data_IF_907451889107
#
_entry.id   IF_907451889107
#
_cell.length_a   1.000
_cell.length_b   1.000
_cell.length_c   1.000
_cell.angle_alpha   90.00
_cell.angle_beta   90.00
_cell.angle_gamma   90.00
#
_symmetry.space_group_name_H-M   'P 1'
#
loop_
_entity.id
_entity.type
_entity.pdbx_description
1 polymer ?
#
# COMPACT_ATOMS: atom_id res chain seq x y z
N UNK A 1 -7.77 -5.42 -0.63
CA UNK A 1 -6.01 -5.97 -0.53
C UNK A 1 -6.05 -6.21 0.78
N UNK A 2 -5.40 -7.73 0.82
CA UNK A 2 -4.95 -7.79 1.95
C UNK A 2 -3.49 -8.06 2.36
N UNK A 3 -2.79 -7.58 3.31
CA UNK A 3 -1.60 -7.52 3.94
C UNK A 3 -1.36 -8.79 5.10
N UNK A 4 -0.35 -9.33 5.28
CA UNK A 4 0.37 -10.23 6.27
C UNK A 4 -1.20 -10.06 7.61
N UNK A 5 -1.60 -11.00 8.32
CA UNK A 5 -1.18 -12.17 7.75
C UNK A 5 -1.77 -13.50 6.75
N UNK A 6 -3.04 -12.82 5.56
CA UNK A 6 -3.40 -13.48 4.99
C UNK A 6 -2.78 -13.67 3.92
N UNK A 7 -3.07 -14.65 3.28
CA UNK A 7 -2.39 -15.10 1.93
C UNK A 7 -3.17 -15.46 0.75
N UNK A 8 -2.95 -15.19 -0.74
CA UNK A 8 -3.49 -15.43 -1.61
C UNK A 8 -2.60 -15.84 -2.80
N UNK A 9 -3.00 -16.44 -4.12
CA UNK A 9 -2.78 -16.96 -5.05
C UNK A 9 -2.36 -15.58 -5.68
N UNK A 10 -0.66 -15.48 -5.81
CA UNK A 10 0.02 -14.53 -6.50
C UNK A 10 1.29 -14.49 -7.49
N UNK A 11 1.52 -13.89 -8.46
CA UNK A 11 2.50 -13.56 -9.38
C UNK A 11 2.90 -12.04 -9.14
N UNK A 12 4.63 -12.20 -9.22
CA UNK A 12 5.12 -10.87 -9.31
C UNK A 12 6.25 -11.03 -9.84
N UNK A 13 6.15 -9.85 -11.22
CA UNK A 13 7.39 -9.57 -12.07
C UNK A 13 8.09 -8.69 -11.22
N UNK A 14 9.49 -8.30 -11.16
CA UNK A 14 10.65 -7.17 -11.10
C UNK A 14 11.89 -6.71 -11.96
N UNK A 15 11.82 -6.01 -12.44
CA UNK A 15 12.68 -5.75 -13.51
C UNK A 15 13.60 -4.61 -12.75
N UNK A 16 15.15 -5.02 -12.31
CA UNK A 16 15.73 -3.75 -11.68
C UNK A 16 16.62 -2.90 -12.98
N UNK A 17 16.42 -1.86 -13.07
CA UNK A 17 16.48 -0.56 -14.39
C UNK A 17 18.03 -0.46 -14.10
N UNK A 18 18.33 0.11 -12.52
CA UNK A 18 19.57 0.50 -12.37
C UNK A 18 19.78 -0.26 -10.70
N UNK A 19 21.04 -0.63 -10.34
CA UNK A 19 21.52 -0.83 -8.74
C UNK A 19 20.17 -0.17 -7.99
N UNK A 20 19.73 1.15 -7.84
CA UNK A 20 18.89 2.15 -7.47
C UNK A 20 17.36 2.08 -7.61
N UNK A 21 17.36 1.69 -8.77
CA UNK A 21 15.84 2.03 -9.49
C UNK A 21 15.39 0.72 -10.01
N UNK A 22 14.15 0.13 -9.63
CA UNK A 22 13.58 -0.79 -10.15
C UNK A 22 11.93 -0.50 -10.38
N UNK A 23 11.54 -1.67 -11.68
CA UNK A 23 10.11 -1.37 -11.70
C UNK A 23 9.16 -2.68 -11.48
N UNK A 24 8.09 -2.78 -10.73
CA UNK A 24 7.47 -4.40 -10.13
C UNK A 24 5.73 -3.80 -10.58
N UNK A 25 5.76 -5.09 -11.25
CA UNK A 25 4.17 -5.54 -11.38
C UNK A 25 3.74 -6.96 -10.58
N UNK A 26 2.36 -6.74 -9.92
CA UNK A 26 1.69 -8.55 -9.55
C UNK A 26 0.88 -8.21 -10.29
N UNK A 27 0.16 -9.26 -10.11
CA UNK A 27 -1.48 -9.99 -10.11
C UNK A 27 -1.55 -10.99 -8.58
N UNK A 28 -2.45 -10.62 -8.31
CA UNK A 28 -2.72 -11.37 -6.86
C UNK A 28 -4.39 -11.48 -7.32
N UNK A 29 -4.46 -12.90 -6.61
CA UNK A 29 -5.78 -13.25 -6.26
C UNK A 29 -7.12 -12.64 -5.69
N UNK A 30 -8.03 -11.78 -5.73
CA UNK A 30 -8.83 -10.94 -5.18
C UNK A 30 -10.08 -12.07 -5.10
N UNK A 31 -9.82 -12.69 -3.40
CA UNK A 31 -10.70 -14.08 -2.87
C UNK A 31 -11.37 -13.67 -1.66
N UNK A 32 -12.34 -12.78 -1.31
CA UNK A 32 -12.37 -12.23 0.11
C UNK A 32 -12.91 -13.50 1.19
N UNK A 33 -12.96 -14.93 0.51
CA UNK A 33 -13.44 -15.90 1.23
C UNK A 33 -11.74 -15.97 2.03
N UNK A 34 -10.91 -16.00 1.53
CA UNK A 34 -9.76 -15.91 2.48
C UNK A 34 -9.84 -15.53 3.55
N UNK A 35 -10.38 -14.54 4.05
CA UNK A 35 -10.77 -13.95 5.53
C UNK A 35 -11.41 -14.23 6.25
N UNK A 36 -12.19 -15.78 5.81
CA UNK A 36 -13.53 -16.29 6.66
C UNK A 36 -12.10 -17.02 8.08
N UNK A 37 -13.15 -17.11 8.82
CA UNK A 37 -11.80 -18.50 9.83
C UNK A 37 -12.40 -19.68 9.71
N UNK A 38 -11.07 -20.25 8.96
CA UNK A 38 -10.82 -22.03 8.70
C UNK A 38 -10.30 -21.91 7.93
N UNK A 39 -10.25 -20.60 6.31
CA UNK A 39 -9.64 -21.10 5.45
C UNK A 39 -7.94 -20.51 5.13
N UNK A 40 -7.81 -20.20 6.52
CA UNK A 40 -6.08 -19.59 6.67
C UNK A 40 -4.83 -20.72 6.25
N UNK A 41 -5.37 -22.00 5.53
CA UNK A 41 -4.61 -22.94 4.94
C UNK A 41 -5.42 -22.98 3.37
N UNK A 42 -6.18 -22.36 3.09
CA UNK A 42 -6.56 -22.35 1.76
C UNK A 42 -5.98 -22.15 0.59
N UNK A 43 -5.55 -23.50 -0.16
CA UNK A 43 -5.37 -23.62 -1.33
C UNK A 43 -5.77 -23.30 -2.57
N UNK A 44 -7.08 -23.67 -2.61
CA UNK A 44 -8.16 -23.67 -3.35
C UNK A 44 -8.76 -22.13 -3.75
N UNK A 45 -8.53 -21.90 -5.11
CA UNK A 45 -9.31 -20.36 -5.74
C UNK A 45 -10.62 -20.47 -5.93
N UNK A 46 -11.55 -21.00 -5.16
CA UNK A 46 -12.80 -20.83 -5.05
C UNK A 46 -13.42 -19.64 -4.08
N UNK A 47 -14.42 -19.37 -4.95
CA UNK A 47 -14.74 -17.70 -3.64
C UNK A 47 -14.19 -16.54 -4.61
N UNK A 48 -13.29 -16.75 -5.29
CA UNK A 48 -12.59 -15.68 -6.40
C UNK A 48 -13.10 -14.56 -7.09
N UNK A 49 -13.05 -13.82 -6.74
CA UNK A 49 -13.87 -12.11 -7.48
C UNK A 49 -13.38 -11.41 -8.41
N UNK A 50 -12.01 -11.63 -8.71
CA UNK A 50 -11.45 -11.17 -9.82
C UNK A 50 -9.80 -11.40 -9.21
N UNK A 51 -8.90 -10.01 -9.35
CA UNK A 51 -7.94 -9.86 -9.26
C UNK A 51 -7.37 -8.53 -8.85
N UNK A 52 -6.47 -8.14 -8.22
CA UNK A 52 -5.58 -6.92 -7.86
C UNK A 52 -4.29 -7.08 -8.65
N UNK A 53 -3.69 -5.97 -9.29
CA UNK A 53 -2.49 -5.41 -10.10
C UNK A 53 -2.13 -4.62 -9.73
N UNK A 54 -1.23 -4.58 -8.83
CA UNK A 54 -0.59 -3.04 -8.64
C UNK A 54 0.58 -3.02 -9.53
N UNK A 55 1.32 -1.86 -9.97
CA UNK A 55 2.44 -1.61 -10.00
C UNK A 55 3.18 -0.68 -9.75
N UNK A 56 4.66 -1.00 -9.67
CA UNK A 56 5.23 -0.08 -8.48
C UNK A 56 6.82 0.91 -9.44
N UNK A 57 6.96 1.73 -9.48
CA UNK A 57 8.50 1.99 -9.59
C UNK A 57 9.03 2.68 -7.69
N UNK A 58 10.41 2.28 -8.20
CA UNK A 58 10.91 2.07 -6.69
C UNK A 58 12.47 2.81 -7.04
N UNK A 59 12.98 4.08 -6.15
CA UNK A 59 13.67 4.66 -6.46
C UNK A 59 14.69 4.23 -4.52
N UNK A 60 16.09 4.09 -4.51
CA UNK A 60 16.36 3.81 -3.53
C UNK A 60 17.73 4.81 -3.35
N UNK A 61 17.65 5.92 -3.72
CA UNK A 61 19.34 6.83 -4.02
C UNK A 61 19.96 7.50 -2.66
N UNK A 62 21.08 7.45 -2.19
CA UNK A 62 22.02 8.13 -1.29
C UNK A 62 21.75 9.87 -1.88
N UNK A 63 21.19 10.40 -0.70
CA UNK A 63 21.20 11.42 -0.76
C UNK A 63 22.53 12.33 0.65
N UNK A 64 23.33 12.83 0.18
CA UNK A 64 24.16 13.10 1.07
C UNK A 64 24.80 12.16 1.27
N UNK A 65 24.99 10.87 0.73
CA UNK A 65 25.79 9.51 1.26
C UNK A 65 24.74 8.96 2.25
N UNK A 66 23.17 9.70 2.47
CA UNK A 66 22.30 8.99 3.42
C UNK A 66 21.29 8.06 2.79
N UNK A 67 20.74 6.96 2.83
CA UNK A 67 19.76 5.95 2.40
C UNK A 67 18.71 6.89 2.49
N UNK A 68 18.45 6.74 0.76
CA UNK A 68 16.60 7.13 1.01
C UNK A 68 16.18 5.82 0.16
N UNK A 69 14.67 5.48 0.15
CA UNK A 69 13.65 4.65 -0.80
C UNK A 69 12.15 5.62 -0.79
N UNK A 70 11.69 6.03 -2.42
CA UNK A 70 10.80 6.53 -3.09
C UNK A 70 10.01 5.56 -3.35
N UNK A 71 8.81 5.31 -3.34
CA UNK A 71 7.72 4.39 -4.19
C UNK A 71 6.61 5.16 -4.26
N UNK A 72 6.12 5.14 -5.55
CA UNK A 72 5.19 5.00 -6.23
C UNK A 72 4.43 4.18 -7.17
N UNK A 73 3.22 4.34 -6.50
CA UNK A 73 2.55 3.02 -7.57
C UNK A 73 0.89 2.89 -7.62
N UNK A 74 0.59 2.44 -7.94
CA UNK A 74 -0.80 2.41 -8.66
C UNK A 74 -1.45 0.75 -8.39
N UNK A 75 -2.61 0.98 -8.10
CA UNK A 75 -3.09 -0.38 -8.10
C UNK A 75 -4.87 -0.52 -8.66
N UNK A 76 -5.30 -1.83 -9.57
CA UNK A 76 -6.44 -1.72 -10.20
C UNK A 76 -6.68 -3.73 -10.06
N UNK A 77 -7.99 -2.91 -9.38
CA UNK A 77 -8.71 -4.52 -9.32
C UNK A 77 -9.88 -4.70 -10.34
N UNK A 78 -10.12 -5.88 -10.43
CA UNK A 78 -11.31 -6.37 -11.63
C UNK A 78 -12.60 -6.56 -10.65
N UNK A 79 -12.11 -7.38 -9.20
CA UNK A 79 -13.51 -7.27 -8.79
C UNK A 79 -14.90 -6.12 -8.63
N UNK A 80 -16.07 -6.46 -8.52
CA UNK A 80 -16.86 -5.73 -8.71
C UNK A 80 -16.95 -5.08 -7.05
N UNK A 81 -17.30 -3.70 -7.42
CA UNK A 81 -17.60 -2.74 -6.02
C UNK A 81 -18.88 -2.10 -6.32
N UNK A 82 -19.63 -1.79 -4.81
CA UNK A 82 -20.27 -0.85 -4.97
C UNK A 82 -20.20 0.49 -4.87
N UNK A 83 -20.85 1.33 -5.46
CA UNK A 83 -21.23 2.77 -4.92
C UNK A 83 -21.04 2.92 -3.70
N UNK A 84 -20.39 4.20 -3.48
CA UNK A 84 -20.73 4.60 -1.95
C UNK A 84 -22.22 5.64 -1.67
N UNK A 85 -22.81 6.10 -2.86
CA UNK A 85 -23.73 6.57 -3.05
C UNK A 85 -24.66 6.61 -3.78
N UNK A 86 -24.43 6.40 -4.91
CA UNK A 86 -26.22 6.04 -6.56
C UNK A 86 -26.32 4.66 -5.80
N UNK A 87 -27.25 4.56 -6.14
CA UNK A 87 -28.23 3.26 -6.06
C UNK A 87 -28.37 3.10 -7.90
N UNK A 88 -28.37 1.68 -7.90
CA UNK A 88 -28.91 1.16 -9.41
C UNK A 88 -29.34 2.32 -10.59
N UNK A 89 -29.98 3.30 -10.25
CA UNK A 89 -30.71 4.13 -11.14
C UNK A 89 -30.23 5.40 -10.91
N UNK A 90 -29.33 5.58 -10.32
CA UNK A 90 -28.39 7.16 -10.37
C UNK A 90 -28.87 8.20 -9.87
N UNK A 91 -29.42 7.06 -8.36
CA UNK A 91 -30.74 8.03 -7.09
C UNK A 91 -29.38 7.89 -6.22
N UNK A 92 -30.21 8.83 -4.90
CA UNK A 92 -29.02 8.56 -3.89
C UNK A 92 -29.75 7.44 -2.81
N UNK A 93 -28.83 6.36 -2.70
CA UNK A 93 -29.58 5.10 -2.31
C UNK A 93 -29.54 5.26 -0.77
N UNK A 94 -29.92 6.33 0.35
CA UNK A 94 -30.14 6.07 1.32
C UNK A 94 -31.55 6.84 1.25
N UNK A 95 -32.04 7.53 0.23
CA UNK A 95 -33.31 8.07 -0.18
C UNK A 95 -34.71 6.73 -0.89
N UNK A 96 -33.96 6.04 -1.34
CA UNK A 96 -34.65 4.87 -2.13
C UNK A 96 -34.62 3.58 -2.14
N UNK A 97 -33.90 3.22 -0.50
CA UNK A 97 -33.63 2.05 -0.34
C UNK A 97 -33.35 1.04 -1.36
N UNK A 98 -33.37 1.34 -3.05
CA UNK A 98 -32.36 0.53 -3.57
C UNK A 98 -30.97 -0.22 -3.32
N UNK A 99 -30.75 -1.24 -4.29
CA UNK A 99 -29.79 -1.68 -3.87
C UNK A 99 -28.58 -0.84 -4.60
N UNK A 100 -27.31 -0.48 -4.24
CA UNK A 100 -26.40 0.49 -4.86
C UNK A 100 -25.92 0.00 -6.38
N UNK A 101 -25.39 1.03 -6.82
CA UNK A 101 -24.90 0.59 -8.18
C UNK A 101 -23.99 -0.02 -8.27
N UNK A 102 -23.39 -0.93 -9.61
CA UNK A 102 -21.75 -1.57 -9.20
C UNK A 102 -21.05 -1.04 -10.01
N UNK A 103 -19.87 -1.29 -9.56
CA UNK A 103 -18.56 -0.53 -10.65
C UNK A 103 -18.39 -2.03 -10.67
N UNK A 104 -17.32 -1.82 -12.17
CA UNK A 104 -16.56 -3.00 -12.14
C UNK A 104 -15.43 -3.20 -11.57
N UNK A 105 -15.12 -2.04 -11.56
CA UNK A 105 -12.95 -2.63 -11.27
C UNK A 105 -13.11 -1.03 -9.84
N UNK A 106 -12.30 -1.22 -8.76
CA UNK A 106 -11.41 -0.40 -8.40
C UNK A 106 -10.41 0.23 -8.63
N UNK A 107 -9.60 1.22 -8.08
CA UNK A 107 -8.01 1.86 -8.34
C UNK A 107 -7.95 2.64 -7.42
N UNK A 108 -6.81 3.03 -7.53
CA UNK A 108 -6.05 4.28 -6.74
C UNK A 108 -4.43 4.55 -6.88
N UNK A 109 -3.79 4.85 -6.16
CA UNK A 109 -2.55 5.37 -5.83
C UNK A 109 -1.87 5.54 -4.63
N UNK A 110 -0.43 5.05 -4.26
CA UNK A 110 0.21 5.58 -3.36
C UNK A 110 1.72 6.21 -3.66
N UNK A 111 2.39 7.06 -2.48
CA UNK A 111 3.36 7.12 -2.61
C UNK A 111 4.05 6.99 -0.99
N UNK A 112 5.24 6.30 -1.25
CA UNK A 112 6.20 6.18 0.09
C UNK A 112 7.30 6.83 -0.23
N UNK A 113 7.70 7.52 0.88
CA UNK A 113 8.80 8.09 1.24
C UNK A 113 9.87 8.16 2.27
N UNK A 114 11.01 7.51 2.06
CA UNK A 114 11.94 7.85 3.62
C UNK A 114 13.54 7.80 3.55
N UNK A 115 13.81 9.08 4.19
CA UNK A 115 14.96 9.40 3.82
C UNK A 115 15.38 9.46 5.10
N UNK A 116 16.65 8.82 5.58
CA UNK A 116 17.70 9.14 6.62
C UNK A 116 18.35 10.63 6.26
N UNK A 117 18.26 11.67 7.03
CA UNK A 117 18.50 12.97 7.10
C UNK A 117 19.60 13.54 8.13
N UNK A 118 20.08 12.81 8.55
CA UNK A 118 21.13 12.65 9.69
C UNK A 118 21.90 11.38 9.50
N UNK A 119 23.23 11.74 10.49
CA UNK A 119 24.38 10.64 10.48
C UNK A 119 24.86 10.77 11.93
N UNK A 120 24.19 10.14 13.15
CA UNK A 120 24.71 11.27 14.27
C UNK A 120 26.15 10.63 14.80
N UNK A 121 26.63 11.59 15.03
CA UNK A 121 28.66 11.98 15.16
C UNK A 121 29.33 11.14 14.12
N UNK A 122 28.69 11.10 12.78
CA UNK A 122 29.41 10.75 11.31
C UNK A 122 28.87 9.08 11.46
N UNK A 123 28.34 8.57 12.64
CA UNK A 123 27.78 7.08 12.78
C UNK A 123 26.76 6.55 11.64
N UNK A 124 26.79 6.66 10.54
CA UNK A 124 25.63 6.22 9.06
C UNK A 124 24.71 5.51 9.72
N UNK A 125 24.60 4.07 11.04
CA UNK A 125 24.07 3.57 11.14
C UNK A 125 22.89 4.39 12.18
N UNK A 126 23.14 5.34 12.77
CA UNK A 126 22.13 6.47 13.68
C UNK A 126 21.74 7.80 13.15
N UNK A 127 21.14 8.27 14.03
CA UNK A 127 20.68 9.61 13.31
C UNK A 127 19.06 9.73 13.11
N UNK A 128 18.54 10.66 12.48
CA UNK A 128 17.21 11.01 12.07
C UNK A 128 16.72 10.58 10.73
N UNK A 129 16.18 9.75 10.34
CA UNK A 129 14.79 9.28 10.11
C UNK A 129 13.66 9.89 9.25
N UNK A 130 13.25 10.46 8.39
CA UNK A 130 11.86 10.95 8.06
C UNK A 130 11.49 10.15 7.10
N UNK A 131 9.85 10.03 7.42
CA UNK A 131 8.81 9.35 6.03
C UNK A 131 7.64 9.95 6.07
N UNK A 132 7.02 9.40 4.95
CA UNK A 132 5.75 9.96 4.06
C UNK A 132 4.67 8.77 3.38
N UNK A 133 4.27 8.70 3.75
CA UNK A 133 2.72 8.23 3.16
C UNK A 133 1.95 8.50 2.80
N UNK A 134 1.15 8.32 1.39
CA UNK A 134 0.19 9.53 1.08
C UNK A 134 -0.78 7.87 0.40
N UNK A 135 -1.89 7.72 0.39
CA UNK A 135 -2.78 7.18 -0.54
C UNK A 135 -4.20 7.80 -1.60
N UNK A 136 -4.75 7.80 -1.99
CA UNK A 136 -5.95 8.08 -2.78
C UNK A 136 -6.62 7.12 -3.28
N UNK A 137 -7.53 7.16 -3.30
CA UNK A 137 -8.80 5.76 -3.71
C UNK A 137 -9.44 6.34 -4.58
N UNK A 138 -10.01 5.49 -5.53
CA UNK A 138 -11.47 6.12 -6.16
C UNK A 138 -12.36 6.10 -5.62
N UNK A 139 -13.25 7.23 -5.49
CA UNK A 139 -13.91 8.20 -4.98
C UNK A 139 -15.57 7.45 -5.10
N UNK A 140 -15.84 6.54 -6.17
CA UNK A 140 -16.88 5.79 -6.91
C UNK A 140 -16.96 4.91 -5.60
N UNK A 141 -16.09 3.94 -4.84
CA UNK A 141 -16.29 2.57 -4.30
C UNK A 141 -15.01 2.41 -2.95
N UNK A 142 -14.66 3.66 -2.37
CA UNK A 142 -13.61 3.45 -1.25
C UNK A 142 -14.40 4.60 -0.54
N UNK A 143 -14.41 4.18 0.61
CA UNK A 143 -14.94 4.87 1.84
C UNK A 143 -14.00 5.90 2.06
N UNK A 144 -12.29 5.75 2.33
CA UNK A 144 -11.49 6.50 2.53
C UNK A 144 -10.80 6.73 1.08
N UNK A 145 -11.10 8.19 1.18
CA UNK A 145 -11.18 9.14 -0.18
C UNK A 145 -9.32 9.19 -0.48
N UNK A 146 -8.55 9.89 0.87
CA UNK A 146 -7.38 9.83 0.60
C UNK A 146 -6.66 9.50 2.24
N UNK A 147 -5.70 9.32 2.21
CA UNK A 147 -4.85 9.07 3.57
C UNK A 147 -3.22 9.63 3.42
N UNK A 148 -3.24 10.21 4.55
CA UNK A 148 -1.37 11.24 4.83
C UNK A 148 -1.15 10.59 6.50
N UNK A 149 -0.17 10.43 5.84
CA UNK A 149 1.06 10.27 7.38
C UNK A 149 2.18 10.89 6.89
N UNK A 150 2.81 11.56 8.32
CA UNK A 150 4.15 11.81 8.37
C UNK A 150 4.33 11.43 9.75
N UNK A 151 6.11 11.28 9.68
CA UNK A 151 6.38 10.76 10.83
C UNK A 151 7.68 10.74 10.65
N UNK A 152 8.95 10.28 11.72
CA UNK A 152 10.18 10.67 11.84
C UNK A 152 10.34 9.45 12.80
N UNK A 153 11.88 9.00 12.76
CA UNK A 153 12.15 7.79 13.57
C UNK A 153 13.89 8.46 14.06
N UNK A 154 14.37 8.72 14.92
CA UNK A 154 15.61 8.87 15.89
C UNK A 154 16.12 7.65 16.22
N UNK A 155 17.73 6.93 15.40
CA UNK A 155 18.25 5.60 15.74
C UNK A 155 19.32 6.05 16.71
N UNK A 156 18.87 5.43 18.03
CA UNK A 156 20.68 5.69 18.61
C UNK A 156 21.23 6.94 19.20
N UNK A 157 19.73 7.80 19.45
CA UNK A 157 18.95 9.18 20.26
C UNK A 157 20.97 8.94 21.48
N UNK A 158 21.36 7.81 22.40
CA UNK A 158 21.53 8.01 23.18
C UNK A 158 23.30 6.79 22.77
N UNK A 159 24.50 7.10 23.07
CA UNK A 159 25.52 6.46 23.29
C UNK A 159 25.55 5.19 24.03
N UNK A 160 24.95 5.30 25.48
CA UNK A 160 24.14 4.29 26.24
C UNK A 160 23.32 3.41 25.31
N UNK A 161 22.66 3.52 24.50
CA UNK A 161 21.54 2.46 23.92
C UNK A 161 21.79 2.98 22.24
N UNK A 162 23.12 2.91 21.70
CA UNK A 162 23.34 3.17 20.12
C UNK A 162 21.86 2.45 19.33
N UNK A 163 21.11 1.39 19.58
CA UNK A 163 20.27 0.57 18.49
C UNK A 163 18.97 0.86 18.88
N UNK A 164 18.90 1.65 20.08
CA UNK A 164 17.07 1.65 20.71
C UNK A 164 16.56 3.11 19.80
N UNK A 165 15.55 3.56 19.43
CA UNK A 165 14.97 4.21 18.46
C UNK A 165 13.71 4.82 19.09
N UNK A 166 13.47 6.17 19.20
CA UNK A 166 12.53 6.80 18.94
C UNK A 166 11.62 7.49 17.81
N UNK A 167 10.41 6.99 18.00
CA UNK A 167 9.59 7.12 16.93
C UNK A 167 8.58 8.04 17.15
N UNK A 168 8.14 9.21 15.97
CA UNK A 168 6.83 9.80 16.21
C UNK A 168 5.81 9.67 15.16
#
# INVERSE_FOLDING_TARGET
>A
WYNWPVSQWAFRAKYNLTPEFFAQVGVFEQNPSNLETGNGFKLSGSGTKGMILPVELVWSPKVNDLPGEYRLGYYYSTAKADDIYEDVNGQAQGLTGAAFKSHSSKHGWWVVAQQQVTAHNGDASRGLSLFANFTVHDKATNVVDNYQQVGMVYKGAFDARPKDDIGF
#
